data_IF_840318028882
#
_entry.id   IF_840318028882
#
_cell.length_a   1.000
_cell.length_b   1.000
_cell.length_c   1.000
_cell.angle_alpha   90.00
_cell.angle_beta   90.00
_cell.angle_gamma   90.00
#
_symmetry.space_group_name_H-M   'P 1'
#
loop_
_entity.id
_entity.type
_entity.pdbx_description
1 polymer ?
#
# COMPACT_ATOMS: atom_id res chain seq x y z
N UNK A 1 13.98 10.07 -4.46
CA UNK A 1 13.74 10.60 -3.11
C UNK A 1 12.54 10.39 -2.47
N UNK A 2 12.67 9.49 -1.07
CA UNK A 2 11.49 8.58 -0.83
C UNK A 2 10.54 9.97 -0.11
N UNK A 3 9.31 9.62 -0.07
CA UNK A 3 8.47 10.60 0.43
C UNK A 3 7.85 9.42 1.65
N UNK A 4 7.23 9.83 2.79
CA UNK A 4 5.84 9.75 2.96
C UNK A 4 4.93 10.22 3.41
N UNK A 5 2.89 9.80 2.85
CA UNK A 5 2.22 10.75 3.28
C UNK A 5 1.12 9.96 4.03
N UNK A 6 0.76 11.07 4.74
CA UNK A 6 -0.31 10.51 5.66
C UNK A 6 -1.79 11.47 5.76
N UNK A 7 -2.77 10.29 5.00
CA UNK A 7 -4.01 11.15 4.59
C UNK A 7 -4.65 11.26 5.68
N UNK A 8 -6.06 12.52 5.80
CA UNK A 8 -7.04 12.28 6.93
C UNK A 8 -8.84 11.57 6.19
N UNK A 9 -9.60 11.34 6.67
CA UNK A 9 -10.58 10.72 5.82
C UNK A 9 -10.86 9.78 5.02
N UNK A 10 -9.99 8.49 5.05
CA UNK A 10 -10.04 7.48 4.35
C UNK A 10 -11.02 6.76 4.36
N UNK A 11 -11.64 6.60 5.62
CA UNK A 11 -12.72 5.83 6.56
C UNK A 11 -14.62 6.90 6.28
N UNK A 12 -14.43 7.96 5.53
CA UNK A 12 -15.12 8.43 5.48
C UNK A 12 -15.14 8.86 3.59
N UNK A 13 -14.34 8.31 3.23
CA UNK A 13 -14.07 8.12 1.70
C UNK A 13 -13.06 9.19 0.24
N UNK A 14 -12.61 9.50 1.41
CA UNK A 14 -10.96 10.50 0.98
C UNK A 14 -11.41 11.44 0.76
N UNK A 15 -12.73 12.16 0.22
CA UNK A 15 -13.06 13.18 -0.69
C UNK A 15 -12.92 14.84 0.12
N UNK A 16 -11.95 15.18 0.28
CA UNK A 16 -11.54 16.10 1.39
C UNK A 16 -10.48 17.34 1.13
N UNK A 17 -10.19 17.78 1.28
CA UNK A 17 -8.91 18.67 1.21
C UNK A 17 -7.83 18.45 1.77
N UNK A 18 -7.88 17.57 2.58
CA UNK A 18 -6.58 16.56 3.36
C UNK A 18 -6.71 15.02 3.53
N UNK A 19 -7.56 14.66 2.40
CA UNK A 19 -8.03 13.23 1.62
C UNK A 19 -7.14 13.20 1.02
N UNK A 20 -6.80 11.55 0.21
CA UNK A 20 -6.40 10.91 -0.92
C UNK A 20 -6.99 11.46 -1.87
N UNK A 21 -8.16 11.82 -2.32
CA UNK A 21 -8.83 12.83 -3.65
C UNK A 21 -8.06 14.10 -3.56
N UNK A 22 -7.49 14.83 -2.27
CA UNK A 22 -7.24 15.97 -2.46
C UNK A 22 -5.99 16.09 -3.38
N UNK A 23 -5.65 17.47 -3.62
CA UNK A 23 -4.26 17.50 -4.34
C UNK A 23 -3.01 17.76 -3.79
N UNK A 24 -3.20 17.35 -2.44
CA UNK A 24 -2.33 17.10 -1.40
C UNK A 24 -0.93 16.95 -2.09
N UNK A 25 -1.22 15.48 -2.47
CA UNK A 25 0.15 15.12 -3.15
C UNK A 25 0.94 15.73 -3.66
N UNK A 26 0.68 15.54 -4.94
CA UNK A 26 0.80 15.94 -6.55
C UNK A 26 1.34 17.45 -6.15
N UNK A 27 0.69 18.03 -5.48
CA UNK A 27 0.84 19.74 -5.38
C UNK A 27 2.30 19.92 -4.82
N UNK A 28 2.55 19.41 -3.35
CA UNK A 28 3.46 18.76 -2.51
C UNK A 28 4.51 18.35 -3.33
N UNK A 29 4.65 17.10 -4.19
CA UNK A 29 5.47 16.71 -5.10
C UNK A 29 6.24 17.56 -6.13
N UNK A 30 5.19 18.00 -6.56
CA UNK A 30 5.71 19.51 -7.38
C UNK A 30 6.46 20.40 -7.25
N UNK A 31 5.62 21.19 -5.81
CA UNK A 31 6.46 22.26 -5.18
C UNK A 31 8.04 21.60 -4.50
N UNK A 32 8.00 20.17 -4.48
CA UNK A 32 9.42 19.74 -3.93
C UNK A 32 10.49 19.85 -5.23
N UNK A 33 9.86 19.39 -6.18
CA UNK A 33 11.15 18.99 -7.44
C UNK A 33 11.63 20.85 -7.44
N UNK A 34 9.82 21.82 -8.29
CA UNK A 34 10.47 23.25 -8.28
C UNK A 34 11.63 23.86 -7.07
N UNK A 35 11.47 23.42 -5.64
CA UNK A 35 12.16 24.02 -4.67
C UNK A 35 13.57 23.15 -4.86
N UNK A 36 14.05 21.93 -5.54
CA UNK A 36 15.25 21.75 -5.91
C UNK A 36 15.67 22.25 -7.52
N UNK A 37 15.36 22.81 -7.86
CA UNK A 37 15.43 23.92 -8.91
C UNK A 37 14.71 23.52 -10.59
N UNK A 38 14.31 22.37 -10.19
CA UNK A 38 13.72 21.52 -11.16
C UNK A 38 12.74 22.39 -11.81
N UNK A 39 11.99 21.82 -12.90
CA UNK A 39 10.48 22.53 -13.83
C UNK A 39 9.63 21.80 -13.62
N UNK A 40 8.50 21.78 -14.50
CA UNK A 40 7.11 21.45 -14.04
C UNK A 40 7.44 20.03 -14.90
N UNK A 41 8.08 19.89 -15.97
CA UNK A 41 8.42 19.18 -17.14
C UNK A 41 8.97 17.84 -15.83
N UNK A 42 10.20 18.16 -15.14
CA UNK A 42 10.69 17.31 -14.59
C UNK A 42 10.38 16.70 -13.43
N UNK A 43 9.28 17.63 -12.95
CA UNK A 43 7.96 16.65 -12.27
C UNK A 43 7.19 15.49 -12.78
N UNK A 44 6.57 15.79 -14.22
CA UNK A 44 6.19 14.89 -14.97
C UNK A 44 7.08 13.87 -15.38
N UNK A 45 8.18 14.01 -15.33
CA UNK A 45 9.04 12.87 -15.60
C UNK A 45 9.25 11.95 -14.36
N UNK A 46 9.35 12.66 -13.20
CA UNK A 46 9.39 11.78 -12.07
C UNK A 46 8.33 11.30 -11.61
N UNK A 47 6.99 11.67 -12.20
CA UNK A 47 6.04 10.51 -11.78
C UNK A 47 6.14 9.64 -12.51
N UNK A 48 6.39 9.50 -13.88
CA UNK A 48 6.66 8.01 -14.53
C UNK A 48 7.29 6.96 -13.81
N UNK A 49 8.46 7.38 -13.47
CA UNK A 49 9.79 6.58 -12.89
C UNK A 49 9.66 6.40 -11.85
N UNK A 50 8.28 7.11 -10.88
CA UNK A 50 8.34 6.65 -9.62
C UNK A 50 7.31 5.59 -8.89
N UNK A 51 7.52 5.32 -7.95
CA UNK A 51 6.20 3.78 -7.19
C UNK A 51 6.12 4.08 -6.25
N UNK A 52 4.44 4.02 -5.55
CA UNK A 52 4.02 4.57 -4.58
C UNK A 52 3.77 3.06 -3.69
N UNK A 53 3.52 3.09 -2.37
CA UNK A 53 3.38 1.98 -1.49
C UNK A 53 2.11 2.38 -0.73
N UNK A 54 0.65 1.77 -1.30
CA UNK A 54 -0.21 2.81 -0.74
C UNK A 54 -0.42 1.63 0.50
N UNK A 55 -0.37 2.09 2.18
CA UNK A 55 0.06 1.08 3.24
C UNK A 55 -1.34 1.28 4.06
N UNK A 56 -2.18 0.17 4.46
CA UNK A 56 -3.35 0.65 5.14
C UNK A 56 -3.43 -1.48 5.33
N UNK A 57 -4.20 -1.47 6.65
CA UNK A 57 -3.99 -3.14 7.04
C UNK A 57 -4.93 -4.03 6.27
N UNK A 58 -4.78 -5.14 6.54
CA UNK A 58 -5.36 -6.39 5.72
C UNK A 58 -5.84 -7.50 7.22
N UNK A 59 -7.16 -7.97 6.00
CA UNK A 59 -7.71 -9.17 6.87
C UNK A 59 -6.90 -10.19 7.29
N UNK A 60 -6.77 -10.55 8.37
CA UNK A 60 -6.09 -11.92 8.99
C UNK A 60 -7.29 -13.64 8.84
N UNK A 61 -6.99 -14.01 8.20
CA UNK A 61 -8.14 -15.51 8.30
C UNK A 61 -8.35 -15.73 9.78
N UNK A 62 -10.18 -15.36 9.90
CA UNK A 62 -10.41 -15.32 11.12
C UNK A 62 -10.54 -16.88 11.39
N UNK A 63 -10.71 -17.43 12.81
CA UNK A 63 -10.49 -18.93 12.95
C UNK A 63 -11.79 -19.29 12.86
N UNK A 64 -12.68 -18.71 13.73
CA UNK A 64 -14.11 -18.61 13.95
C UNK A 64 -15.06 -18.57 12.34
N UNK A 65 -14.12 -17.60 11.13
CA UNK A 65 -15.18 -17.11 9.83
C UNK A 65 -14.23 -17.57 8.40
N UNK A 66 -13.85 -18.98 8.66
CA UNK A 66 -12.95 -19.47 7.44
C UNK A 66 -13.79 -19.59 6.54
N UNK A 67 -14.78 -19.38 6.42
CA UNK A 67 -15.69 -18.90 5.15
C UNK A 67 -15.56 -17.57 4.46
N UNK A 68 -15.61 -16.85 5.44
CA UNK A 68 -15.24 -15.45 4.71
C UNK A 68 -14.17 -14.93 4.42
N UNK A 69 -13.15 -15.78 3.97
CA UNK A 69 -12.13 -15.84 3.49
C UNK A 69 -11.62 -16.77 1.92
N UNK A 70 -10.75 -15.90 1.19
CA UNK A 70 -10.24 -16.98 -0.21
C UNK A 70 -9.68 -17.97 0.55
N UNK A 71 -10.28 -19.57 -0.07
CA UNK A 71 -9.58 -20.63 0.67
C UNK A 71 -8.09 -20.97 0.10
N UNK A 72 -7.58 -20.38 -0.99
CA UNK A 72 -6.45 -20.38 -1.34
C UNK A 72 -5.19 -19.30 -0.91
N UNK A 73 -5.50 -18.41 -0.18
CA UNK A 73 -5.05 -17.46 0.02
C UNK A 73 -5.39 -16.71 1.82
N UNK A 74 -4.88 -18.19 2.21
CA UNK A 74 -5.11 -17.84 3.55
C UNK A 74 -3.92 -16.57 4.24
N UNK A 75 -3.98 -15.48 5.48
CA UNK A 75 -3.46 -14.65 5.79
C UNK A 75 -2.89 -14.58 7.09
N UNK A 76 -2.44 -15.11 7.58
CA UNK A 76 -1.94 -15.64 9.72
C UNK A 76 -1.35 -14.25 9.64
N UNK A 77 -1.28 -14.28 11.22
CA UNK A 77 -0.90 -12.94 12.06
C UNK A 77 0.20 -13.38 11.99
N UNK A 78 1.45 -12.92 12.71
CA UNK A 78 2.88 -12.90 12.38
C UNK A 78 3.55 -13.47 10.95
N UNK A 79 3.29 -13.69 10.02
CA UNK A 79 3.29 -14.68 9.01
C UNK A 79 4.12 -13.41 7.78
N UNK A 80 4.06 -12.17 8.25
CA UNK A 80 4.68 -11.01 7.57
C UNK A 80 3.61 -10.02 6.60
N UNK A 81 4.19 -8.86 5.52
CA UNK A 81 3.24 -8.11 5.47
C UNK A 81 2.67 -8.83 4.31
N UNK A 82 1.34 -8.04 3.82
CA UNK A 82 0.33 -8.81 3.11
C UNK A 82 0.04 -7.79 2.02
N UNK A 83 0.45 -8.17 0.76
CA UNK A 83 0.40 -8.05 -1.04
C UNK A 83 -1.22 -7.98 -1.12
N UNK A 84 -2.13 -7.06 -1.54
CA UNK A 84 -3.46 -6.96 -1.55
C UNK A 84 -3.82 -6.82 -2.77
N UNK A 85 -4.13 -8.29 -3.54
CA UNK A 85 -4.56 -8.14 -4.81
C UNK A 85 -6.32 -7.91 -4.93
N UNK A 86 -6.79 -7.17 -5.91
CA UNK A 86 -8.21 -7.43 -6.46
C UNK A 86 -8.30 -6.51 -7.53
N UNK A 87 -9.16 -7.66 -8.63
CA UNK A 87 -9.55 -8.02 -9.70
C UNK A 87 -10.12 -6.61 -10.29
N UNK A 88 -11.34 -6.20 -9.03
CA UNK A 88 -12.23 -5.17 -9.47
C UNK A 88 -11.08 -3.33 -9.38
N UNK A 89 -10.23 -3.22 -9.00
CA UNK A 89 -9.47 -2.18 -8.44
C UNK A 89 -9.65 -1.75 -7.18
N UNK A 90 -9.83 -2.39 -6.80
CA UNK A 90 -10.56 -2.20 -4.98
C UNK A 90 -8.70 -2.01 -4.04
N UNK A 91 -7.78 -2.49 -4.62
CA UNK A 91 -6.40 -2.34 -4.56
C UNK A 91 -5.68 -1.64 -5.74
N UNK A 92 -4.96 -1.32 -5.89
CA UNK A 92 -4.26 -0.96 -7.17
C UNK A 92 -3.40 -1.64 -7.47
N UNK A 93 -2.71 -2.58 -6.81
CA UNK A 93 -1.31 -3.35 -7.37
C UNK A 93 -1.88 -3.93 -8.41
N UNK A 94 -0.86 -4.56 -9.22
CA UNK A 94 -0.69 -4.65 -10.62
C UNK A 94 0.30 -6.12 -10.19
N UNK A 95 0.85 -6.60 -11.64
CA UNK A 95 1.53 -7.77 -11.54
C UNK A 95 3.45 -6.88 -11.18
N UNK A 96 3.67 -5.77 -12.02
CA UNK A 96 4.72 -5.11 -12.12
C UNK A 96 5.03 -4.19 -10.55
N UNK A 97 3.93 -3.54 -9.78
CA UNK A 97 4.15 -2.91 -8.89
C UNK A 97 4.47 -4.59 -7.36
N UNK A 98 3.55 -5.23 -7.62
CA UNK A 98 3.47 -6.76 -6.73
C UNK A 98 4.90 -7.69 -6.73
N UNK A 99 5.63 -7.22 -8.06
CA UNK A 99 7.04 -7.72 -8.29
C UNK A 99 8.18 -6.52 -7.12
N UNK A 100 7.76 -5.45 -7.98
CA UNK A 100 8.54 -4.34 -6.46
C UNK A 100 8.68 -5.13 -5.48
N UNK A 101 7.57 -4.70 -4.73
CA UNK A 101 7.32 -5.36 -3.41
C UNK A 101 7.66 -6.66 -2.98
N UNK A 102 7.55 -7.75 -3.75
CA UNK A 102 7.88 -9.02 -3.28
C UNK A 102 9.80 -9.00 -3.49
N UNK A 103 10.42 -8.10 -4.29
CA UNK A 103 11.61 -7.89 -3.74
C UNK A 103 12.11 -7.18 -3.00
N UNK A 104 11.25 -6.00 -2.67
CA UNK A 104 11.49 -5.31 -1.11
C UNK A 104 11.77 -6.16 -0.15
N UNK A 105 10.39 -6.90 -0.16
CA UNK A 105 10.51 -8.17 0.78
C UNK A 105 11.59 -9.23 1.47
N UNK A 106 11.67 -9.68 0.27
CA UNK A 106 13.18 -10.14 -0.07
C UNK A 106 14.70 -9.76 0.23
N UNK A 107 14.78 -8.59 -0.13
CA UNK A 107 15.89 -7.65 0.47
C UNK A 107 15.93 -7.72 1.87
N UNK A 108 14.75 -7.32 2.68
CA UNK A 108 14.65 -7.33 3.69
C UNK A 108 14.84 -8.31 4.46
N UNK A 109 14.45 -9.63 3.87
CA UNK A 109 14.80 -10.97 4.38
C UNK A 109 13.87 -11.35 5.53
N UNK A 110 12.24 -10.69 5.05
CA UNK A 110 11.23 -11.06 5.56
C UNK A 110 10.03 -12.02 4.60
N UNK A 111 8.95 -12.49 5.17
CA UNK A 111 8.14 -13.40 4.42
C UNK A 111 7.32 -12.44 4.06
N UNK A 112 6.51 -12.75 2.73
CA UNK A 112 5.61 -12.05 2.14
C UNK A 112 4.41 -12.81 2.09
N UNK A 113 3.06 -12.57 2.69
CA UNK A 113 1.76 -13.36 2.26
C UNK A 113 0.78 -12.53 0.84
N UNK A 114 -0.20 -13.06 0.22
CA UNK A 114 -0.85 -12.68 -0.46
C UNK A 114 -2.48 -12.68 -0.48
N UNK A 115 -2.79 -11.63 -0.19
CA UNK A 115 -4.60 -11.30 0.08
C UNK A 115 -4.94 -11.69 -1.17
N UNK A 116 -6.13 -12.36 -1.57
CA UNK A 116 -7.18 -11.67 -2.60
C UNK A 116 -8.81 -11.99 -2.09
N UNK A 117 -9.09 -11.10 -2.38
CA UNK A 117 -10.44 -10.93 -2.20
C UNK A 117 -11.63 -12.42 -2.83
N UNK A 118 -12.38 -12.85 -2.00
CA UNK A 118 -13.49 -13.63 -2.20
C UNK A 118 -14.52 -12.71 -3.19
N UNK A 119 -14.31 -13.13 -4.85
CA UNK A 119 -15.49 -12.70 -5.83
C UNK A 119 -16.71 -12.59 -5.54
N UNK A 120 -16.86 -13.57 -4.79
CA UNK A 120 -18.84 -13.23 -4.12
C UNK A 120 -18.97 -12.25 -2.80
N UNK A 121 -17.86 -11.89 -2.67
CA UNK A 121 -18.12 -10.58 -1.55
C UNK A 121 -18.01 -9.32 -1.51
N UNK A 122 -18.69 -8.60 -0.97
CA UNK A 122 -18.09 -6.64 -1.31
C UNK A 122 -16.46 -6.37 -0.63
N UNK A 123 -15.91 -5.78 -0.79
CA UNK A 123 -14.57 -5.71 -0.70
C UNK A 123 -14.84 -4.23 -0.42
N UNK A 124 -14.48 -3.48 1.06
CA UNK A 124 -13.55 -1.98 1.00
C UNK A 124 -13.00 -1.82 -0.06
N UNK A 125 -12.51 -0.71 -0.23
CA UNK A 125 -11.73 0.00 -0.79
C UNK A 125 -10.02 0.67 -0.29
N UNK A 126 -9.07 1.06 -1.16
CA UNK A 126 -8.17 2.19 -0.08
C UNK A 126 -8.15 3.42 -0.56
N UNK A 127 -6.97 3.89 -0.01
CA UNK A 127 -6.33 5.30 -1.02
C UNK A 127 -5.79 4.64 -2.26
N UNK A 128 -5.44 3.67 -2.24
CA UNK A 128 -4.39 2.90 -3.64
C UNK A 128 -4.60 3.35 -5.08
N UNK A 129 -6.06 2.90 -4.78
CA UNK A 129 -6.94 3.86 -6.72
C UNK A 129 -6.91 5.04 -6.83
N UNK A 130 -7.32 5.86 -5.74
CA UNK A 130 -7.43 7.10 -5.40
C UNK A 130 -6.06 7.82 -6.01
N UNK A 131 -5.06 7.72 -5.08
CA UNK A 131 -3.34 7.72 -5.51
C UNK A 131 -3.07 8.04 -6.67
N UNK A 132 -3.07 6.47 -7.42
CA UNK A 132 -3.03 6.23 -8.45
C UNK A 132 -3.72 6.77 -9.61
N UNK A 133 -5.15 7.15 -9.69
CA UNK A 133 -5.61 7.61 -10.30
C UNK A 133 -5.32 9.39 -10.50
N UNK A 134 -4.97 10.21 -9.09
CA UNK A 134 -4.67 11.54 -8.97
C UNK A 134 -3.23 11.77 -9.58
N UNK A 135 -3.09 10.78 -9.44
CA UNK A 135 -1.03 10.87 -9.68
C UNK A 135 -0.41 10.41 -10.94
N UNK A 136 -0.87 9.06 -11.09
CA UNK A 136 -0.75 8.33 -12.46
C UNK A 136 0.75 7.66 -12.08
N UNK A 137 1.06 7.25 -10.57
CA UNK A 137 2.04 7.03 -9.72
C UNK A 137 2.02 5.18 -9.65
N UNK A 138 2.63 4.17 -10.56
CA UNK A 138 2.35 2.89 -10.52
C UNK A 138 2.27 2.58 -8.94
N UNK A 139 1.04 1.97 -7.98
CA UNK A 139 1.41 1.87 -7.13
C UNK A 139 0.76 0.28 -6.82
N UNK A 140 1.26 -0.22 -5.16
CA UNK A 140 0.53 -1.37 -4.65
C UNK A 140 0.24 -1.54 -3.65
N UNK A 141 -0.88 -2.00 -3.12
CA UNK A 141 -1.67 -1.70 -1.94
C UNK A 141 -0.83 -3.06 -1.05
N UNK A 142 -0.44 -2.40 -0.12
CA UNK A 142 0.12 -3.44 1.27
C UNK A 142 -0.68 -3.18 2.52
N UNK A 143 -0.03 -4.11 3.51
CA UNK A 143 -1.03 -4.09 4.36
C UNK A 143 0.38 -5.35 5.87
N UNK A 144 -0.33 -5.06 6.87
CA UNK A 144 0.18 -6.30 8.21
C UNK A 144 -1.46 -6.72 8.53
N UNK A 145 -1.51 -7.68 8.87
CA UNK A 145 -2.47 -8.82 9.47
C UNK A 145 -3.01 -8.68 10.33
N UNK A 146 -4.34 -8.43 10.50
CA UNK A 146 -5.21 -7.78 12.03
C UNK A 146 -6.22 -8.27 11.59
N UNK A 147 -7.18 -8.62 12.85
CA UNK A 147 -8.54 -8.83 13.13
C UNK A 147 -9.22 -7.76 13.97
N UNK A 148 -10.39 -8.05 13.55
CA UNK A 148 -11.78 -7.28 14.02
C UNK A 148 -11.01 -5.86 13.35
N UNK A 149 -11.03 -5.59 12.18
CA UNK A 149 -10.96 -4.19 11.39
C UNK A 149 -11.97 -3.42 11.62
N UNK A 150 -11.62 -1.98 11.94
CA UNK A 150 -12.98 -0.82 12.36
C UNK A 150 -13.64 -1.11 14.02
N UNK A 151 -12.89 -2.22 14.68
CA UNK A 151 -13.22 -2.86 16.44
C UNK A 151 -12.33 -1.55 17.27
N UNK A 152 -13.85 -1.20 18.22
CA UNK A 152 -12.82 0.06 18.94
C UNK A 152 -11.33 -0.61 19.66
N UNK A 153 -11.16 -2.20 19.54
CA UNK A 153 -9.87 -2.41 20.00
C UNK A 153 -9.79 -4.08 18.31
N UNK A 154 -8.70 -3.59 17.82
CA UNK A 154 -8.16 -4.32 17.00
C UNK A 154 -6.97 -5.37 17.30
N UNK A 155 -6.56 -6.45 16.88
CA UNK A 155 -5.38 -7.32 17.17
C UNK A 155 -4.71 -7.51 15.84
N UNK A 156 -2.90 -7.22 16.12
CA UNK A 156 -2.27 -7.69 15.10
C UNK A 156 -0.74 -8.09 15.74
N UNK A 157 -0.34 -9.18 15.13
CA UNK A 157 0.67 -9.71 15.78
C UNK A 157 2.01 -9.02 15.65
N UNK A 158 2.83 -8.68 17.14
CA UNK A 158 4.07 -7.88 17.42
C UNK A 158 4.86 -7.94 16.09
N UNK A 159 5.15 -9.17 15.70
CA UNK A 159 5.82 -9.49 14.60
C UNK A 159 5.90 -8.44 13.46
N UNK A 160 4.78 -8.87 12.89
CA UNK A 160 4.22 -8.03 11.85
C UNK A 160 4.54 -6.43 11.82
N UNK A 161 4.76 -5.65 13.08
CA UNK A 161 4.93 -4.56 12.86
C UNK A 161 6.73 -4.83 12.26
N UNK A 162 7.59 -5.12 12.80
CA UNK A 162 8.59 -5.22 12.66
C UNK A 162 9.21 -5.53 11.05
N UNK A 163 8.59 -6.46 10.84
CA UNK A 163 8.44 -7.24 9.14
C UNK A 163 7.94 -6.19 8.51
N UNK A 164 6.78 -5.60 8.78
CA UNK A 164 6.25 -4.55 7.71
C UNK A 164 6.96 -3.10 7.81
N UNK A 165 7.36 -3.15 8.78
CA UNK A 165 8.14 -1.30 8.60
C UNK A 165 9.61 -1.48 8.18
N UNK A 166 10.46 -3.08 8.16
CA UNK A 166 11.48 -3.63 7.31
C UNK A 166 10.98 -3.57 5.49
N UNK A 167 10.13 -4.26 5.39
CA UNK A 167 9.38 -4.44 3.93
C UNK A 167 9.57 -2.68 3.24
N UNK A 168 8.73 -1.80 3.85
CA UNK A 168 8.38 -0.70 3.78
C UNK A 168 9.85 0.06 3.66
N UNK A 169 10.74 0.42 4.16
CA UNK A 169 12.03 0.80 4.19
C UNK A 169 13.03 0.15 3.12
N UNK A 170 12.94 -1.07 3.02
CA UNK A 170 13.57 -1.43 1.58
C UNK A 170 12.77 -0.86 0.51
N UNK A 171 11.93 -1.22 0.44
CA UNK A 171 10.92 -0.12 -0.54
C UNK A 171 11.31 0.90 -1.39
N UNK A 172 11.28 1.50 -0.06
CA UNK A 172 11.92 3.22 -0.27
C UNK A 172 13.11 3.29 -0.78
N UNK A 173 13.72 2.27 -0.49
CA UNK A 173 15.50 2.31 -0.53
C UNK A 173 16.07 1.87 -1.69
N UNK A 174 15.41 1.03 -2.39
CA UNK A 174 15.16 0.09 -3.76
C UNK A 174 16.12 0.97 -4.35
N UNK A 175 16.78 2.02 -4.68
CA UNK A 175 17.15 3.16 -5.35
C UNK A 175 18.75 3.15 -5.37
N UNK A 176 19.31 2.55 -4.46
CA UNK A 176 20.46 2.74 -3.29
C UNK A 176 21.66 2.10 -4.00
N UNK A 177 21.51 1.12 -4.55
CA UNK A 177 22.44 -0.39 -4.49
C UNK A 177 22.86 -0.54 -6.30
N UNK A 178 22.50 0.18 -7.09
CA UNK A 178 23.26 0.52 -8.23
C UNK A 178 23.67 1.97 -8.75
N UNK A 179 24.84 2.07 -7.68
CA UNK A 179 26.70 3.13 -8.35
C UNK A 179 27.46 2.63 -7.53
#
# INVERSE_FOLDING_TARGET
MPVLAIFDHEEVGSASGHGAQSDLLSSVLERIVLAAGGTREDFLRRLTTSMLASADMAHATHPNYPDRHEPSHPIEVNAGPVLKVHPNLRYATDGRTAAAFALACQRAGVPMQRYEHRADLPCGSTIGPLAAARTGIPTVDVGAAQLAMHSARELMGAHDVAAYSAALQAFLSAELSEA
#
